data_IF_766004807851
#
_entry.id   IF_766004807851
#
_cell.length_a   1.000
_cell.length_b   1.000
_cell.length_c   1.000
_cell.angle_alpha   90.00
_cell.angle_beta   90.00
_cell.angle_gamma   90.00
#
_symmetry.space_group_name_H-M   'P 1'
#
loop_
_entity.id
_entity.type
_entity.pdbx_description
1 polymer ?
#
# COMPACT_ATOMS: atom_id res chain seq x y z
N UNK A 1 23.74 6.61 -5.73
CA UNK A 1 22.59 7.64 -5.24
C UNK A 1 22.68 8.24 -3.80
N UNK A 2 22.29 7.17 -3.01
CA UNK A 2 21.77 7.88 -2.16
C UNK A 2 22.90 8.67 -1.23
N UNK A 3 24.24 8.11 -1.54
CA UNK A 3 25.33 8.79 -0.75
C UNK A 3 26.13 10.10 -1.60
N UNK A 4 25.36 10.30 -2.60
CA UNK A 4 26.51 11.78 -3.92
C UNK A 4 25.27 12.22 -4.23
N UNK A 5 24.00 11.98 -4.01
CA UNK A 5 22.58 13.41 -4.14
C UNK A 5 22.73 13.23 -5.74
N UNK A 6 23.11 12.59 -6.67
CA UNK A 6 22.59 12.43 -8.01
C UNK A 6 23.37 10.99 -8.80
N UNK A 7 22.39 11.15 -10.02
CA UNK A 7 22.54 9.81 -10.57
C UNK A 7 23.97 9.35 -10.96
N UNK A 8 24.01 10.91 -11.69
CA UNK A 8 25.53 10.44 -12.38
C UNK A 8 26.83 10.34 -11.56
N UNK A 9 27.02 11.04 -10.72
CA UNK A 9 28.11 10.68 -9.75
C UNK A 9 28.25 9.41 -8.89
N UNK A 10 26.62 8.67 -8.53
CA UNK A 10 26.29 7.67 -8.63
C UNK A 10 27.22 6.26 -9.42
N UNK A 11 27.12 6.46 -10.77
CA UNK A 11 27.42 5.79 -11.85
C UNK A 11 28.75 5.89 -11.70
N UNK A 12 29.72 7.11 -11.77
CA UNK A 12 31.00 7.39 -11.93
C UNK A 12 31.64 6.70 -10.74
N UNK A 13 31.03 6.53 -9.57
CA UNK A 13 31.70 6.08 -8.22
C UNK A 13 31.34 5.02 -7.87
N UNK A 14 30.05 4.32 -8.70
CA UNK A 14 29.97 2.83 -8.87
C UNK A 14 31.11 2.03 -9.76
N UNK A 15 31.42 2.82 -10.89
CA UNK A 15 32.18 2.13 -11.96
C UNK A 15 33.63 1.92 -11.88
N UNK A 16 34.26 3.04 -10.60
CA UNK A 16 35.47 3.06 -10.03
C UNK A 16 35.45 2.57 -8.65
N UNK A 17 34.54 2.17 -8.49
CA UNK A 17 34.28 1.22 -7.15
C UNK A 17 34.47 0.10 -7.40
N UNK A 18 33.68 -0.31 -8.28
CA UNK A 18 33.41 -2.48 -9.04
C UNK A 18 35.07 -2.31 -9.66
N UNK A 19 35.17 -1.56 -10.48
CA UNK A 19 36.60 -2.02 -11.30
C UNK A 19 37.89 -2.12 -9.88
N UNK A 20 38.03 -1.45 -8.76
CA UNK A 20 39.05 -2.02 -7.66
C UNK A 20 38.39 -2.82 -7.14
N UNK A 21 36.78 -2.89 -6.81
CA UNK A 21 36.37 -4.04 -6.30
C UNK A 21 37.23 -5.67 -7.35
N UNK A 22 37.20 -5.41 -8.56
CA UNK A 22 37.58 -6.01 -9.28
C UNK A 22 38.37 -6.70 -9.34
N UNK A 23 39.45 -5.96 -8.97
CA UNK A 23 41.16 -5.78 -8.73
C UNK A 23 41.55 -6.36 -7.43
N UNK A 24 40.81 -6.11 -6.32
CA UNK A 24 40.57 -6.49 -4.57
C UNK A 24 40.74 -7.65 -4.26
N UNK A 25 39.45 -7.69 -5.00
CA UNK A 25 38.77 -9.22 -4.83
C UNK A 25 39.99 -10.43 -4.24
N UNK A 26 40.55 -10.85 -5.24
CA UNK A 26 41.71 -11.78 -4.69
C UNK A 26 42.56 -11.69 -3.54
N UNK A 27 42.17 -10.56 -2.79
CA UNK A 27 42.51 -10.53 -1.81
C UNK A 27 41.99 -10.27 -0.26
N UNK A 28 40.43 -10.43 -0.56
CA UNK A 28 39.93 -10.75 0.43
C UNK A 28 39.68 -12.02 0.99
N UNK A 29 40.36 -12.23 2.42
CA UNK A 29 41.00 -13.66 2.96
C UNK A 29 39.19 -14.37 3.77
N UNK A 30 38.15 -13.73 3.66
CA UNK A 30 36.94 -14.41 4.37
C UNK A 30 35.84 -13.46 3.30
N UNK A 31 35.73 -14.87 2.27
CA UNK A 31 34.53 -14.54 1.66
C UNK A 31 32.76 -14.79 2.16
N UNK A 32 32.82 -14.62 3.06
CA UNK A 32 31.73 -14.61 3.79
C UNK A 32 31.41 -12.89 4.05
N UNK A 33 32.26 -12.40 3.95
CA UNK A 33 32.43 -11.24 4.59
C UNK A 33 32.21 -10.17 2.78
N UNK A 34 32.21 -10.71 1.80
CA UNK A 34 32.04 -10.16 0.37
C UNK A 34 30.91 -8.60 0.42
N UNK A 35 29.84 -8.94 1.16
CA UNK A 35 28.81 -7.83 1.32
C UNK A 35 29.33 -6.25 2.40
N UNK A 36 29.75 -6.43 3.19
CA UNK A 36 30.49 -5.75 4.40
C UNK A 36 31.84 -5.28 3.56
N UNK A 37 32.33 -6.28 3.15
CA UNK A 37 33.88 -5.44 2.47
C UNK A 37 33.55 -4.55 1.57
N UNK A 38 32.91 -5.23 0.56
CA UNK A 38 32.03 -4.51 -0.57
C UNK A 38 31.48 -3.02 -0.11
N UNK A 39 30.66 -2.68 0.48
CA UNK A 39 29.92 -1.98 1.58
C UNK A 39 30.85 -0.61 1.85
N UNK A 40 31.93 -1.24 2.74
CA UNK A 40 32.81 -0.45 3.00
C UNK A 40 33.87 0.27 2.03
N UNK A 41 34.10 -0.59 0.96
CA UNK A 41 34.77 0.11 0.20
C UNK A 41 33.80 1.11 -1.13
N UNK A 42 32.59 1.08 -1.28
CA UNK A 42 32.17 1.97 -1.65
C UNK A 42 31.59 2.83 -0.99
N UNK A 43 31.99 3.00 0.30
CA UNK A 43 31.66 3.96 1.03
C UNK A 43 33.01 4.85 1.14
N UNK A 44 34.02 4.36 0.82
CA UNK A 44 35.58 5.04 1.13
C UNK A 44 35.57 5.82 -0.34
N UNK A 45 34.93 5.02 -1.48
CA UNK A 45 35.37 5.87 -2.35
C UNK A 45 34.23 6.43 -2.73
N UNK A 46 32.98 6.74 -2.52
CA UNK A 46 31.84 8.04 -1.73
C UNK A 46 32.91 9.02 -1.04
N UNK A 47 33.39 8.34 -0.08
CA UNK A 47 33.96 9.63 0.75
C UNK A 47 34.96 10.40 -0.54
N UNK A 48 35.70 9.66 -0.91
CA UNK A 48 36.91 10.10 -1.19
C UNK A 48 36.30 11.24 -2.14
N UNK A 49 35.57 10.84 -3.00
CA UNK A 49 34.80 11.53 -4.35
C UNK A 49 34.01 12.77 -3.35
N UNK A 50 33.69 12.77 -2.49
CA UNK A 50 33.33 13.93 -2.32
C UNK A 50 33.95 15.01 -1.37
N UNK A 51 35.26 14.48 -0.81
CA UNK A 51 36.74 15.16 -0.90
C UNK A 51 37.49 15.91 -1.75
N UNK A 52 36.84 15.40 -3.14
CA UNK A 52 37.52 16.13 -3.81
C UNK A 52 37.12 16.73 -4.97
N UNK A 53 35.80 16.61 -4.66
CA UNK A 53 35.00 17.67 -5.74
C UNK A 53 34.64 19.20 -4.67
N UNK A 54 35.05 19.26 -3.60
CA UNK A 54 34.74 20.70 -2.64
C UNK A 54 33.85 20.91 -2.34
N UNK A 55 32.66 20.51 -1.00
CA UNK A 55 31.45 20.83 -0.31
C UNK A 55 30.33 20.88 -1.36
N UNK A 56 30.34 19.86 -2.18
CA UNK A 56 28.36 19.77 -2.68
C UNK A 56 27.68 19.26 -1.34
N UNK A 57 26.69 19.88 -1.11
CA UNK A 57 25.48 19.70 0.38
C UNK A 57 25.16 18.39 -0.21
N UNK A 58 24.84 18.11 1.16
CA UNK A 58 23.98 17.14 1.33
C UNK A 58 22.36 17.89 1.37
N UNK A 59 22.14 19.22 1.24
CA UNK A 59 20.33 19.41 0.40
C UNK A 59 20.41 20.35 -0.73
N UNK A 60 21.38 19.81 -1.61
CA UNK A 60 21.21 20.46 -2.85
C UNK A 60 21.56 19.15 -4.08
N UNK A 61 20.80 18.80 -4.04
CA UNK A 61 19.74 18.74 -4.97
C UNK A 61 18.22 18.31 -4.50
N UNK A 62 17.81 19.43 -3.46
CA UNK A 62 15.88 18.60 -3.13
C UNK A 62 15.13 18.60 -4.38
N UNK A 63 15.44 19.01 -5.63
CA UNK A 63 14.74 18.90 -6.67
C UNK A 63 15.31 17.83 -7.68
N UNK A 64 16.76 16.82 -7.05
CA UNK A 64 16.44 15.48 -7.80
C UNK A 64 15.93 14.40 -6.86
N UNK A 65 15.05 14.56 -5.84
CA UNK A 65 15.03 13.79 -5.21
C UNK A 65 13.69 13.14 -6.04
N UNK A 66 13.43 13.49 -7.71
CA UNK A 66 12.53 12.69 -8.23
C UNK A 66 12.43 11.00 -8.78
N UNK A 67 13.70 10.75 -8.69
CA UNK A 67 14.00 9.79 -9.70
C UNK A 67 14.29 8.18 -8.61
N UNK A 68 14.59 8.17 -7.40
CA UNK A 68 14.85 6.85 -6.50
C UNK A 68 13.92 7.27 -5.43
N UNK A 69 12.94 7.03 -4.72
CA UNK A 69 12.24 6.24 -4.19
C UNK A 69 10.77 6.95 -3.63
N UNK A 70 9.80 6.31 -4.27
CA UNK A 70 8.34 6.53 -3.74
C UNK A 70 8.23 6.07 -2.63
N UNK A 71 6.97 6.11 -2.41
CA UNK A 71 6.36 5.46 -1.24
C UNK A 71 5.74 5.90 0.17
N UNK A 72 4.96 6.64 0.54
CA UNK A 72 4.50 6.67 1.98
C UNK A 72 3.62 7.83 1.50
N UNK A 73 2.23 7.79 0.85
CA UNK A 73 1.13 8.70 1.57
C UNK A 73 1.76 9.98 1.56
N UNK A 74 1.56 10.48 -0.02
CA UNK A 74 2.24 11.57 -0.68
C UNK A 74 2.51 12.49 0.06
N UNK A 75 1.39 12.82 0.95
CA UNK A 75 0.56 13.63 1.78
C UNK A 75 0.92 13.81 3.31
N UNK A 76 1.30 12.89 3.62
CA UNK A 76 2.60 11.94 5.15
C UNK A 76 3.76 12.49 4.56
N UNK A 77 4.12 12.27 3.40
CA UNK A 77 6.11 12.15 2.52
C UNK A 77 5.67 14.00 2.56
N UNK A 78 5.20 14.62 1.79
CA UNK A 78 5.49 15.85 1.74
C UNK A 78 5.43 16.67 2.96
N UNK A 79 4.35 16.65 4.20
CA UNK A 79 4.58 16.73 5.69
C UNK A 79 5.59 16.22 6.15
N UNK A 80 6.29 15.31 6.12
CA UNK A 80 7.40 14.57 6.51
C UNK A 80 8.89 15.70 6.03
N UNK A 81 8.42 15.49 4.53
CA UNK A 81 9.46 16.32 4.09
C UNK A 81 9.71 18.29 4.79
N UNK A 82 8.34 18.73 4.56
CA UNK A 82 8.43 19.55 5.04
C UNK A 82 8.93 19.86 7.12
N UNK A 83 8.36 19.06 7.23
CA UNK A 83 9.02 19.12 8.50
C UNK A 83 10.20 18.70 9.06
N UNK A 84 10.88 18.11 8.43
CA UNK A 84 12.42 18.15 7.98
C UNK A 84 13.26 19.16 7.77
N UNK A 85 12.66 20.04 6.93
CA UNK A 85 13.15 21.41 6.58
C UNK A 85 13.10 22.62 7.97
N UNK A 86 12.22 22.23 9.44
CA UNK A 86 12.41 22.75 10.57
C UNK A 86 13.41 22.42 11.24
N UNK A 87 13.69 21.49 10.82
CA UNK A 87 15.09 20.77 11.64
C UNK A 87 16.58 21.75 11.66
N UNK A 88 17.06 21.59 12.66
CA UNK A 88 18.89 21.94 12.10
C UNK A 88 19.68 21.27 11.50
N UNK A 89 20.41 21.88 10.71
CA UNK A 89 21.31 20.71 9.87
C UNK A 89 22.34 19.61 10.55
N UNK A 90 22.68 19.97 11.60
CA UNK A 90 22.86 18.64 12.63
C UNK A 90 22.17 17.64 13.00
N UNK A 91 20.80 18.01 13.28
CA UNK A 91 19.43 17.12 13.88
C UNK A 91 19.35 16.17 12.11
N UNK A 92 19.19 16.90 11.33
CA UNK A 92 18.43 16.17 9.99
C UNK A 92 20.01 15.40 9.15
N UNK A 93 20.55 15.63 9.71
CA UNK A 93 22.35 14.89 9.19
C UNK A 93 22.03 13.50 9.75
N UNK A 94 21.82 13.85 11.19
CA UNK A 94 21.97 12.56 12.33
C UNK A 94 20.87 11.70 11.62
N UNK A 95 19.41 12.04 11.55
CA UNK A 95 18.10 11.87 10.79
C UNK A 95 17.93 10.99 9.92
N UNK A 96 18.73 11.08 8.87
CA UNK A 96 18.61 10.97 7.77
C UNK A 96 19.84 10.14 7.37
N UNK A 97 20.92 10.40 8.13
CA UNK A 97 21.70 8.82 7.96
C UNK A 97 21.62 7.70 8.71
N UNK A 98 20.51 8.16 10.00
CA UNK A 98 20.29 7.03 10.74
C UNK A 98 19.35 5.99 10.16
N UNK A 99 18.26 6.82 9.79
CA UNK A 99 16.96 6.18 8.88
C UNK A 99 16.99 6.21 7.78
N UNK A 100 17.26 6.90 6.67
CA UNK A 100 17.41 6.85 5.41
C UNK A 100 18.67 5.94 4.59
N UNK A 101 19.94 6.28 5.88
CA UNK A 101 21.19 5.64 5.14
C UNK A 101 21.48 4.52 5.20
N UNK A 102 20.73 3.98 6.95
CA UNK A 102 20.99 2.70 7.67
C UNK A 102 22.34 2.68 8.17
N UNK A 103 22.81 3.69 9.03
CA UNK A 103 24.14 3.39 8.88
C UNK A 103 23.88 3.61 11.18
N UNK A 104 24.64 2.51 11.46
CA UNK A 104 24.84 2.78 13.18
C UNK A 104 25.09 3.90 13.90
N UNK A 105 24.71 4.36 14.83
CA UNK A 105 25.37 5.47 15.97
C UNK A 105 26.69 5.56 15.53
N UNK A 106 27.80 4.69 16.34
CA UNK A 106 28.96 4.58 16.00
C UNK A 106 29.72 5.40 14.94
N UNK A 107 28.58 4.74 13.40
CA UNK A 107 29.29 5.38 12.24
C UNK A 107 29.16 6.46 12.09
N UNK A 108 28.05 7.30 12.40
CA UNK A 108 27.41 8.33 12.44
C UNK A 108 28.48 8.96 13.15
N UNK A 109 28.73 9.07 14.30
CA UNK A 109 29.56 9.38 15.06
C UNK A 109 31.01 9.71 14.70
N UNK A 110 31.75 8.51 14.03
CA UNK A 110 32.62 8.97 13.14
C UNK A 110 32.36 9.80 11.97
N UNK A 111 31.43 9.68 11.58
CA UNK A 111 31.47 10.55 9.93
C UNK A 111 31.23 11.86 10.67
N UNK A 112 30.10 12.29 11.66
CA UNK A 112 30.24 13.51 11.89
C UNK A 112 31.44 14.02 12.77
N UNK A 113 32.28 13.38 13.53
CA UNK A 113 32.81 13.90 14.29
C UNK A 113 32.44 14.33 15.62
N UNK A 114 31.81 13.49 15.92
CA UNK A 114 30.80 14.51 17.36
C UNK A 114 30.99 12.79 17.98
N UNK A 115 30.84 12.88 19.57
CA UNK A 115 30.38 11.73 20.44
C UNK A 115 28.94 11.06 20.09
N UNK A 116 28.96 9.66 20.09
CA UNK A 116 27.85 8.85 20.05
C UNK A 116 26.57 9.03 20.77
N UNK A 117 26.98 9.70 21.79
CA UNK A 117 25.70 10.47 22.75
C UNK A 117 25.12 11.29 21.99
N UNK A 118 26.25 12.38 21.39
CA UNK A 118 25.18 13.49 20.65
C UNK A 118 24.72 13.23 19.44
N UNK A 119 24.86 11.94 18.84
CA UNK A 119 24.14 11.64 17.84
C UNK A 119 22.85 11.23 18.34
N UNK A 120 22.89 10.60 19.05
CA UNK A 120 21.60 9.68 20.15
C UNK A 120 20.80 10.92 20.48
N UNK A 121 21.20 12.10 21.00
CA UNK A 121 20.45 13.22 21.39
C UNK A 121 19.68 14.46 20.17
N UNK A 122 20.77 14.38 19.00
CA UNK A 122 20.35 15.12 18.04
C UNK A 122 19.31 14.05 17.34
N UNK A 123 19.49 12.79 17.29
CA UNK A 123 18.35 11.33 16.67
C UNK A 123 17.04 11.96 17.60
N UNK A 124 16.75 12.03 19.07
CA UNK A 124 15.64 12.08 19.59
C UNK A 124 15.22 13.22 19.51
N UNK A 125 15.72 14.47 19.13
CA UNK A 125 15.08 16.05 19.29
C UNK A 125 14.79 16.19 18.02
N UNK A 126 15.55 15.61 16.80
CA UNK A 126 14.86 15.65 15.62
C UNK A 126 13.36 14.85 15.73
N UNK A 127 13.13 13.75 16.33
CA UNK A 127 12.11 12.87 16.08
C UNK A 127 10.73 13.61 17.21
N UNK A 128 11.17 14.54 17.99
CA UNK A 128 10.66 14.92 19.09
C UNK A 128 9.77 15.87 17.93
N UNK A 129 10.57 16.87 17.30
CA UNK A 129 10.37 18.00 16.45
C UNK A 129 9.41 18.20 15.12
N UNK A 130 9.75 16.83 14.46
CA UNK A 130 9.02 16.18 13.41
C UNK A 130 7.50 15.86 13.79
N UNK A 131 7.80 14.92 15.21
CA UNK A 131 6.13 14.61 15.80
C UNK A 131 5.15 15.99 15.80
N UNK A 132 5.64 16.81 16.54
CA UNK A 132 4.88 17.87 16.95
C UNK A 132 4.36 18.38 15.77
N UNK A 133 4.76 18.76 14.75
CA UNK A 133 4.74 19.73 13.32
C UNK A 133 3.37 18.60 12.74
N UNK A 134 3.99 17.03 12.81
CA UNK A 134 3.13 16.08 12.12
C UNK A 134 1.68 16.19 12.68
N UNK A 135 1.64 16.26 13.65
CA UNK A 135 0.45 15.83 14.78
C UNK A 135 -0.50 17.54 14.80
N UNK A 136 -0.05 18.42 14.40
CA UNK A 136 -0.33 19.81 13.96
C UNK A 136 -0.97 19.61 12.52
N UNK A 137 -0.22 19.24 11.59
CA UNK A 137 -0.78 18.89 10.08
C UNK A 137 -1.77 18.13 10.01
N UNK A 138 -1.79 17.23 10.95
CA UNK A 138 -2.45 15.68 10.58
C UNK A 138 -3.02 15.62 11.77
N UNK A 139 -5.03 16.29 12.29
CA UNK A 139 -4.94 15.94 13.44
C UNK A 139 -5.49 14.69 13.71
N UNK A 140 -5.17 14.07 12.83
CA UNK A 140 -5.84 12.41 12.59
C UNK A 140 -5.05 11.17 12.92
N UNK A 141 -3.71 11.88 12.81
CA UNK A 141 -2.59 10.88 13.08
C UNK A 141 -2.51 11.37 14.73
N UNK A 142 -3.32 11.84 15.54
CA UNK A 142 -3.31 11.27 17.09
C UNK A 142 -3.66 10.38 16.96
N UNK A 143 -3.22 8.85 17.45
CA UNK A 143 -3.64 7.40 17.49
C UNK A 143 -5.28 8.24 18.17
N UNK A 144 -6.32 7.51 17.11
CA UNK A 144 -7.83 7.89 17.57
C UNK A 144 -7.77 7.06 19.18
N UNK A 145 -7.80 7.64 20.12
CA UNK A 145 -8.15 7.27 21.41
C UNK A 145 -9.67 6.55 20.79
N UNK A 146 -10.02 5.77 20.19
CA UNK A 146 -10.80 5.17 19.85
C UNK A 146 -11.43 5.18 21.15
N UNK A 147 -12.44 5.51 21.18
CA UNK A 147 -13.36 5.31 22.76
C UNK A 147 -13.55 3.38 22.25
N UNK A 148 -13.02 2.87 23.73
CA UNK A 148 -13.57 1.72 23.70
C UNK A 148 -14.82 1.08 22.77
N UNK A 149 -14.76 0.37 21.91
CA UNK A 149 -16.18 0.54 20.93
C UNK A 149 -16.89 -0.38 21.80
N UNK A 150 -18.12 0.15 21.73
CA UNK A 150 -19.56 0.01 22.21
C UNK A 150 -20.34 -1.31 21.42
N UNK A 151 -21.04 -2.19 21.98
CA UNK A 151 -21.62 -2.76 21.38
C UNK A 151 -23.08 -2.69 21.48
N UNK A 152 -23.17 -2.82 19.78
CA UNK A 152 -25.02 -2.30 19.88
C UNK A 152 -25.56 -3.80 19.87
N UNK A 153 -27.34 -3.79 20.26
CA UNK A 153 -28.21 -5.07 20.17
C UNK A 153 -27.66 -5.70 19.05
N UNK A 154 -27.49 -5.46 18.00
CA UNK A 154 -27.14 -6.39 16.93
C UNK A 154 -25.71 -7.27 17.09
N UNK A 155 -24.84 -6.86 17.69
CA UNK A 155 -23.76 -7.27 18.11
C UNK A 155 -24.34 -8.08 19.33
N UNK A 156 -24.29 -7.80 20.38
CA UNK A 156 -24.89 -8.53 21.44
C UNK A 156 -25.61 -9.93 21.15
N UNK A 157 -27.01 -9.57 20.00
CA UNK A 157 -27.92 -10.52 19.90
C UNK A 157 -27.08 -11.68 18.81
N UNK A 158 -26.26 -10.96 17.90
CA UNK A 158 -25.42 -12.00 17.30
C UNK A 158 -24.10 -13.08 18.11
N UNK A 159 -23.90 -12.69 19.12
CA UNK A 159 -23.01 -13.40 20.42
C UNK A 159 -23.97 -14.32 20.83
N UNK A 160 -25.19 -13.62 21.35
CA UNK A 160 -25.93 -15.03 22.06
C UNK A 160 -26.29 -15.78 21.15
N UNK A 161 -26.47 -15.79 20.08
CA UNK A 161 -26.74 -16.73 18.76
C UNK A 161 -26.14 -17.61 18.74
N UNK A 162 -25.01 -17.34 18.38
CA UNK A 162 -23.25 -17.88 18.23
C UNK A 162 -23.26 -18.78 19.48
N UNK A 163 -22.76 -18.14 20.84
CA UNK A 163 -22.22 -18.61 21.95
C UNK A 163 -23.18 -17.96 22.85
N UNK A 164 -24.19 -18.69 23.41
CA UNK A 164 -25.73 -18.68 24.15
C UNK A 164 -25.07 -19.09 25.78
N UNK A 165 -24.90 -17.81 26.40
CA UNK A 165 -24.71 -17.88 27.79
C UNK A 165 -22.98 -17.35 28.02
N UNK A 166 -22.46 -17.28 26.31
CA UNK A 166 -20.95 -16.99 26.71
C UNK A 166 -21.20 -15.31 27.50
N UNK A 167 -19.52 -15.26 28.46
CA UNK A 167 -19.40 -13.15 29.26
C UNK A 167 -18.51 -13.13 28.11
N UNK A 168 -18.85 -11.84 27.97
CA UNK A 168 -17.93 -10.70 27.32
C UNK A 168 -16.51 -10.66 28.33
N UNK A 169 -15.23 -10.77 27.69
CA UNK A 169 -14.13 -10.61 28.81
C UNK A 169 -13.83 -9.21 28.85
N UNK A 170 -13.69 -8.99 27.19
CA UNK A 170 -13.41 -7.30 26.86
C UNK A 170 -13.94 -7.33 25.53
N UNK A 171 -13.80 -5.99 24.95
CA UNK A 171 -14.01 -5.38 23.46
C UNK A 171 -13.26 -4.34 23.41
N UNK A 172 -12.45 -4.65 22.23
CA UNK A 172 -11.05 -3.99 21.80
C UNK A 172 -11.26 -3.61 20.46
N UNK A 173 -10.85 -2.47 19.88
CA UNK A 173 -11.29 -1.98 18.40
C UNK A 173 -9.58 -2.76 18.25
N UNK A 174 -10.10 -2.98 16.41
CA UNK A 174 -9.26 -3.58 15.97
C UNK A 174 -8.05 -3.27 15.57
N UNK A 175 -6.94 -3.68 15.92
CA UNK A 175 -5.79 -3.72 15.29
C UNK A 175 -5.70 -2.97 14.29
N UNK A 176 -6.09 -2.85 13.19
CA UNK A 176 -6.59 -2.57 11.31
C UNK A 176 -7.60 -1.56 11.14
N UNK A 177 -7.63 -0.53 11.89
CA UNK A 177 -8.69 0.37 12.75
C UNK A 177 -9.76 0.76 10.80
N UNK A 178 -8.77 0.53 9.97
CA UNK A 178 -9.13 1.16 8.62
C UNK A 178 -9.50 -0.63 8.29
N UNK A 179 -9.56 -1.58 8.36
CA UNK A 179 -10.23 -2.61 7.80
C UNK A 179 -11.77 -2.33 8.07
N UNK A 180 -12.68 -3.43 7.22
CA UNK A 180 -14.27 -3.45 7.51
C UNK A 180 -14.74 -4.42 8.63
N UNK A 181 -13.92 -4.16 9.81
CA UNK A 181 -13.97 -4.79 10.58
C UNK A 181 -14.00 -4.08 12.21
N UNK A 182 -14.91 -4.42 12.70
CA UNK A 182 -15.23 -3.59 14.34
C UNK A 182 -16.23 -3.96 15.15
N UNK A 183 -16.52 -4.25 16.22
CA UNK A 183 -15.24 -4.43 17.35
C UNK A 183 -14.70 -5.67 17.29
N UNK A 184 -13.54 -6.25 17.90
CA UNK A 184 -13.00 -7.12 18.25
C UNK A 184 -13.01 -7.95 19.70
N UNK A 185 -13.59 -8.45 19.87
CA UNK A 185 -14.60 -9.13 21.18
C UNK A 185 -13.88 -10.49 21.80
N UNK A 186 -13.07 -10.20 23.22
CA UNK A 186 -13.29 -11.92 23.55
C UNK A 186 -14.33 -12.40 24.62
N UNK A 187 -14.53 -13.43 24.49
CA UNK A 187 -15.60 -14.20 25.01
C UNK A 187 -15.15 -15.31 25.82
N UNK A 188 -15.95 -15.78 27.23
CA UNK A 188 -15.10 -17.10 28.07
C UNK A 188 -16.48 -17.38 27.24
N UNK A 189 -16.84 -18.83 26.75
CA UNK A 189 -17.77 -19.49 26.82
C UNK A 189 -18.09 -20.41 27.84
N UNK A 190 -19.39 -21.11 28.03
CA UNK A 190 -20.02 -21.90 29.22
C UNK A 190 -19.43 -23.08 29.55
N UNK A 191 -18.18 -23.70 28.30
CA UNK A 191 -17.52 -24.66 29.08
C UNK A 191 -16.40 -24.46 29.32
N UNK A 192 -15.88 -22.96 29.55
CA UNK A 192 -14.70 -22.23 30.18
C UNK A 192 -13.67 -22.10 29.32
N UNK A 193 -13.72 -22.22 28.03
CA UNK A 193 -13.40 -22.02 27.31
C UNK A 193 -13.03 -20.24 26.47
N UNK A 194 -12.12 -19.73 26.01
CA UNK A 194 -12.04 -18.66 25.69
C UNK A 194 -12.20 -18.59 23.97
N UNK A 195 -12.81 -17.39 23.42
CA UNK A 195 -12.50 -16.83 22.09
C UNK A 195 -12.70 -15.82 21.68
N UNK A 196 -12.04 -15.84 20.58
CA UNK A 196 -12.11 -14.26 19.91
C UNK A 196 -12.54 -14.31 19.14
N UNK A 197 -13.51 -12.78 18.37
CA UNK A 197 -13.87 -13.22 17.45
C UNK A 197 -14.29 -11.59 16.58
N UNK A 198 -14.40 -11.80 15.59
CA UNK A 198 -14.76 -9.58 14.57
C UNK A 198 -16.02 -10.24 14.63
N UNK A 199 -16.34 -9.26 13.43
CA UNK A 199 -17.58 -8.44 13.28
C UNK A 199 -17.74 -7.55 11.42
N UNK A 200 -17.95 -8.12 10.83
CA UNK A 200 -18.02 -7.39 9.33
C UNK A 200 -19.05 -7.48 8.95
N UNK A 201 -19.61 -6.23 8.27
CA UNK A 201 -20.71 -6.17 7.07
C UNK A 201 -20.05 -6.81 6.10
N UNK A 202 -20.70 -7.88 6.14
CA UNK A 202 -20.82 -9.02 4.86
C UNK A 202 -22.88 -9.53 4.49
N UNK A 203 -23.22 -8.81 3.27
CA UNK A 203 -24.98 -9.06 3.53
C UNK A 203 -25.16 -10.38 2.87
N UNK A 204 -26.22 -11.29 3.27
CA UNK A 204 -26.27 -12.76 2.32
C UNK A 204 -25.94 -12.72 1.00
N UNK A 205 -25.47 -11.84 0.48
CA UNK A 205 -25.31 -11.92 -1.17
C UNK A 205 -23.61 -12.24 -1.33
N UNK A 206 -23.25 -11.61 -0.67
CA UNK A 206 -21.20 -11.06 -0.46
C UNK A 206 -21.53 -12.63 0.29
N UNK A 207 -21.84 -13.55 1.62
CA UNK A 207 -21.66 -14.53 2.25
C UNK A 207 -21.70 -15.92 1.24
N UNK A 208 -22.57 -15.29 -0.14
CA UNK A 208 -23.00 -16.44 -1.21
C UNK A 208 -21.31 -16.26 -2.09
N UNK A 209 -20.83 -15.20 -2.39
CA UNK A 209 -19.89 -15.22 -3.13
C UNK A 209 -19.01 -16.03 -2.26
N UNK A 210 -18.42 -15.40 -0.98
CA UNK A 210 -17.46 -15.70 -0.59
C UNK A 210 -17.26 -17.01 -0.02
N UNK A 211 -18.30 -18.13 -0.60
CA UNK A 211 -18.60 -19.48 -0.36
C UNK A 211 -18.14 -20.05 -1.89
N UNK A 212 -18.71 -19.47 -2.85
CA UNK A 212 -18.22 -19.71 -4.50
C UNK A 212 -16.44 -19.58 -4.34
N UNK A 213 -16.16 -18.14 -4.07
CA UNK A 213 -14.95 -17.68 -3.93
C UNK A 213 -13.98 -19.03 -3.48
N UNK A 214 -14.61 -19.45 -2.05
CA UNK A 214 -13.73 -20.48 -1.89
C UNK A 214 -13.50 -21.51 -2.53
N UNK A 215 -15.02 -22.22 -2.98
CA UNK A 215 -14.35 -23.38 -3.90
C UNK A 215 -13.89 -22.99 -5.06
N UNK A 216 -13.58 -22.08 -5.89
CA UNK A 216 -12.46 -21.72 -6.52
C UNK A 216 -11.06 -21.26 -6.23
N UNK A 217 -10.89 -21.61 -5.12
CA UNK A 217 -9.49 -21.42 -3.99
C UNK A 217 -9.24 -19.86 -3.75
N UNK A 218 -10.28 -19.14 -3.57
CA UNK A 218 -9.96 -17.53 -2.84
C UNK A 218 -10.48 -17.48 -1.28
N UNK A 219 -9.88 -17.99 -0.74
CA UNK A 219 -10.41 -18.18 0.82
C UNK A 219 -10.80 -16.55 1.23
N UNK A 220 -12.08 -16.99 1.58
CA UNK A 220 -12.70 -15.34 2.23
C UNK A 220 -12.93 -15.21 3.91
N UNK A 221 -13.74 -14.57 4.56
CA UNK A 221 -13.89 -14.16 5.85
C UNK A 221 -14.56 -15.63 5.91
N UNK A 222 -14.36 -16.11 7.29
CA UNK A 222 -15.22 -17.17 8.06
C UNK A 222 -16.47 -16.66 8.85
N UNK A 223 -17.89 -16.50 8.31
CA UNK A 223 -18.98 -16.43 9.82
C UNK A 223 -19.52 -17.15 10.29
N UNK A 224 -19.51 -16.72 11.39
CA UNK A 224 -20.11 -18.04 12.68
C UNK A 224 -21.43 -17.60 12.73
N UNK A 225 -22.32 -16.24 12.84
CA UNK A 225 -23.21 -16.33 12.39
C UNK A 225 -23.68 -14.45 11.79
N UNK A 226 -24.90 -14.88 11.57
CA UNK A 226 -25.57 -13.55 10.28
C UNK A 226 -25.61 -13.36 8.82
N UNK A 227 -25.59 -12.77 8.31
CA UNK A 227 -26.55 -11.32 8.84
C UNK A 227 -27.89 -12.13 9.21
N UNK A 228 -28.67 -10.95 9.98
CA UNK A 228 -30.10 -11.25 10.25
C UNK A 228 -30.59 -10.88 9.18
N UNK A 229 -32.19 -11.38 8.91
CA UNK A 229 -32.63 -10.82 7.48
C UNK A 229 -32.72 -9.44 7.41
N UNK A 230 -32.49 -8.98 6.08
CA UNK A 230 -32.64 -7.48 5.56
C UNK A 230 -31.34 -6.68 6.17
N UNK A 231 -29.99 -7.71 6.98
CA UNK A 231 -29.20 -6.60 7.80
C UNK A 231 -27.42 -7.11 7.15
N UNK A 232 -26.53 -6.74 7.36
CA UNK A 232 -25.38 -6.83 6.99
C UNK A 232 -24.42 -7.20 7.70
N UNK A 233 -24.40 -7.43 8.92
CA UNK A 233 -23.84 -7.12 10.42
C UNK A 233 -23.79 -8.97 10.30
N UNK A 234 -22.03 -9.68 9.92
CA UNK A 234 -22.08 -10.85 10.58
C UNK A 234 -21.24 -11.13 11.77
N UNK A 235 -21.47 -11.74 12.50
CA UNK A 235 -19.97 -12.28 13.18
C UNK A 235 -18.97 -13.69 12.78
N UNK A 236 -17.65 -13.04 12.93
CA UNK A 236 -16.94 -13.73 12.00
C UNK A 236 -15.91 -14.17 13.20
N UNK A 237 -15.13 -15.11 12.33
CA UNK A 237 -13.87 -15.59 13.17
C UNK A 237 -12.79 -14.33 12.61
N UNK A 238 -11.82 -13.96 13.53
CA UNK A 238 -10.65 -13.16 13.40
C UNK A 238 -9.90 -13.80 12.26
N UNK A 239 -9.68 -12.76 11.72
CA UNK A 239 -8.84 -12.96 9.69
C UNK A 239 -7.34 -14.21 10.23
N UNK A 240 -7.47 -14.77 9.32
CA UNK A 240 -6.37 -15.83 9.26
C UNK A 240 -5.07 -15.00 8.73
N UNK A 241 -3.72 -15.45 9.45
CA UNK A 241 -2.54 -15.28 8.88
C UNK A 241 -2.26 -13.53 9.26
N UNK A 242 -1.29 -12.95 8.83
CA UNK A 242 -0.72 -11.53 8.64
C UNK A 242 -0.96 -10.70 7.59
N UNK A 243 -1.39 -9.55 7.66
CA UNK A 243 -2.20 -8.45 6.99
C UNK A 243 -0.65 -8.28 6.30
N UNK A 244 -0.49 -8.63 4.83
CA UNK A 244 1.03 -8.31 4.02
C UNK A 244 1.52 -7.59 4.21
N UNK A 245 0.88 -6.22 3.84
CA UNK A 245 0.94 -4.68 3.91
C UNK A 245 2.09 -4.45 5.33
N UNK A 246 1.77 -4.76 6.26
CA UNK A 246 2.01 -4.51 7.95
C UNK A 246 3.15 -5.53 7.68
N UNK A 247 2.85 -6.64 7.60
CA UNK A 247 3.81 -7.41 7.20
C UNK A 247 5.43 -7.26 6.21
N UNK A 248 5.04 -6.42 5.49
CA UNK A 248 5.94 -6.08 4.59
C UNK A 248 6.98 -4.65 5.28
N UNK A 249 5.94 -3.43 6.10
CA UNK A 249 6.43 -2.20 6.68
C UNK A 249 7.62 -3.04 7.62
N UNK A 250 7.02 -3.99 8.43
CA UNK A 250 8.14 -4.24 9.47
C UNK A 250 9.20 -4.96 8.86
N UNK A 251 9.95 -5.05 7.48
CA UNK A 251 10.43 -6.28 6.90
C UNK A 251 12.15 -5.46 6.93
N UNK A 252 12.79 -7.02 6.58
CA UNK A 252 13.83 -6.40 5.90
C UNK A 252 13.55 -6.27 3.96
N UNK A 253 14.54 -5.66 3.19
CA UNK A 253 14.49 -5.45 1.41
C UNK A 253 13.81 -7.19 0.98
N UNK A 254 14.40 -7.84 1.62
CA UNK A 254 14.19 -9.67 1.30
C UNK A 254 12.35 -10.01 1.68
N UNK A 255 11.62 -9.26 2.69
CA UNK A 255 10.52 -9.61 3.14
C UNK A 255 9.76 -8.80 2.77
N UNK A 256 10.02 -7.58 1.69
CA UNK A 256 9.30 -6.55 0.90
C UNK A 256 9.00 -7.18 -0.45
N UNK A 257 10.50 -7.69 -0.79
CA UNK A 257 10.41 -8.33 -2.34
C UNK A 257 9.46 -9.93 -2.19
N UNK A 258 9.45 -10.78 -1.05
CA UNK A 258 8.55 -11.66 -0.84
C UNK A 258 6.78 -11.03 -0.83
N UNK A 259 6.93 -10.26 -0.19
CA UNK A 259 5.54 -9.27 -0.25
C UNK A 259 4.76 -9.09 -1.80
N UNK A 260 5.65 -8.60 -2.61
CA UNK A 260 5.43 -8.42 -3.77
C UNK A 260 5.09 -9.64 -4.37
N UNK A 261 5.89 -10.59 -4.43
CA UNK A 261 5.47 -11.65 -5.43
C UNK A 261 4.22 -12.48 -4.91
N UNK A 262 3.98 -12.14 -3.17
CA UNK A 262 2.76 -12.65 -2.97
C UNK A 262 1.84 -12.03 -3.21
N UNK A 263 1.92 -10.63 -3.38
CA UNK A 263 0.78 -9.63 -3.95
C UNK A 263 0.43 -10.21 -5.47
N UNK A 264 1.71 -10.31 -6.01
CA UNK A 264 0.96 -10.72 -7.67
C UNK A 264 0.48 -12.08 -7.51
N UNK A 265 0.99 -12.91 -6.47
CA UNK A 265 -0.07 -14.56 -6.63
C UNK A 265 -1.58 -14.40 -6.43
N UNK A 266 -1.65 -13.21 -5.35
CA UNK A 266 -2.64 -13.20 -5.09
C UNK A 266 -3.54 -12.42 -5.79
N UNK A 267 -3.24 -11.55 -6.86
CA UNK A 267 -3.99 -10.97 -7.70
C UNK A 267 -4.20 -12.18 -8.85
N UNK A 268 -2.98 -12.88 -9.34
CA UNK A 268 -3.22 -13.64 -10.09
C UNK A 268 -4.35 -14.87 -9.89
N UNK A 269 -4.10 -15.16 -8.47
CA UNK A 269 -5.10 -16.23 -8.24
C UNK A 269 -6.67 -15.60 -8.19
N UNK A 270 -7.18 -14.74 -8.36
CA UNK A 270 -8.00 -13.75 -8.09
C UNK A 270 -8.78 -13.75 -9.29
N UNK A 271 -8.02 -12.76 -10.34
CA UNK A 271 -8.32 -13.20 -11.90
C UNK A 271 -8.30 -14.42 -12.28
N UNK A 272 -7.60 -15.99 -12.09
CA UNK A 272 -7.72 -16.98 -12.16
C UNK A 272 -8.90 -17.97 -12.02
N UNK A 273 -9.81 -17.10 -10.68
CA UNK A 273 -11.48 -17.73 -10.39
C UNK A 273 -12.40 -17.16 -11.74
N UNK A 274 -12.25 -16.46 -12.22
CA UNK A 274 -13.02 -15.58 -12.90
C UNK A 274 -13.97 -16.50 -14.29
N UNK A 275 -13.40 -17.55 -14.40
CA UNK A 275 -14.55 -18.37 -15.59
C UNK A 275 -14.98 -18.90 -14.55
N UNK A 276 -14.71 -19.95 -13.72
CA UNK A 276 -15.47 -20.66 -12.87
C UNK A 276 -16.52 -19.82 -11.96
N UNK A 277 -15.98 -18.55 -12.09
CA UNK A 277 -17.41 -17.71 -11.24
C UNK A 277 -17.94 -17.27 -11.94
N UNK A 278 -18.27 -16.98 -13.34
CA UNK A 278 -19.30 -16.90 -13.93
C UNK A 278 -19.81 -17.84 -14.48
N UNK A 279 -19.27 -19.17 -14.48
CA UNK A 279 -20.48 -20.42 -14.44
C UNK A 279 -21.14 -20.34 -13.10
N UNK A 280 -20.92 -19.68 -11.83
CA UNK A 280 -21.34 -20.13 -10.77
C UNK A 280 -22.96 -18.78 -10.58
N UNK A 281 -23.60 -19.79 -10.50
CA UNK A 281 -25.29 -18.72 -10.23
C UNK A 281 -25.03 -17.80 -9.60
N UNK A 282 -23.97 -17.88 -8.53
CA UNK A 282 -23.56 -16.39 -8.25
C UNK A 282 -23.28 -15.22 -8.96
N UNK A 283 -22.24 -16.05 -10.06
CA UNK A 283 -21.61 -15.07 -10.70
C UNK A 283 -22.67 -14.13 -11.56
N UNK A 284 -22.89 -15.03 -12.42
CA UNK A 284 -24.78 -13.99 -13.27
C UNK A 284 -25.31 -12.98 -12.57
N UNK A 285 -25.48 -12.98 -11.06
CA UNK A 285 -25.85 -11.25 -10.41
C UNK A 285 -24.69 -10.54 -10.43
N UNK A 286 -23.31 -10.78 -10.34
CA UNK A 286 -22.54 -9.70 -10.17
C UNK A 286 -22.37 -8.56 -11.69
N UNK A 287 -22.00 -7.69 -11.66
CA UNK A 287 -21.88 -6.02 -12.61
C UNK A 287 -20.75 -6.89 -13.10
N UNK A 288 -21.21 -6.45 -14.72
CA UNK A 288 -19.79 -6.08 -15.66
C UNK A 288 -19.78 -5.23 -16.34
N UNK A 289 -18.36 -4.51 -15.66
CA UNK A 289 -17.99 -2.80 -16.15
C UNK A 289 -16.77 -2.67 -16.98
N UNK A 290 -17.37 -2.60 -18.56
CA UNK A 290 -16.05 -2.48 -19.21
C UNK A 290 -15.26 -0.74 -18.79
N UNK A 291 -14.36 -0.71 -19.39
CA UNK A 291 -13.64 0.39 -19.34
C UNK A 291 -14.22 1.75 -19.90
N UNK A 292 -15.15 1.70 -20.78
CA UNK A 292 -16.23 2.74 -21.36
C UNK A 292 -17.53 2.95 -19.77
N UNK A 293 -17.97 2.12 -19.26
CA UNK A 293 -18.95 2.19 -18.08
C UNK A 293 -18.20 2.50 -16.75
N UNK A 294 -16.74 2.71 -16.75
CA UNK A 294 -16.02 2.97 -15.57
C UNK A 294 -15.86 4.38 -16.02
N UNK A 295 -15.82 5.35 -17.16
CA UNK A 295 -15.88 6.50 -17.90
C UNK A 295 -17.04 6.86 -17.82
N UNK A 296 -18.00 5.99 -18.15
CA UNK A 296 -19.40 6.89 -18.14
C UNK A 296 -20.15 7.51 -16.65
N UNK A 297 -19.47 6.62 -15.61
CA UNK A 297 -19.63 6.56 -14.06
C UNK A 297 -19.66 8.17 -13.48
N UNK A 298 -18.63 8.63 -14.44
CA UNK A 298 -17.92 10.37 -14.37
C UNK A 298 -18.89 11.06 -15.24
N UNK A 299 -19.76 10.66 -15.34
CA UNK A 299 -20.74 11.60 -16.46
C UNK A 299 -21.91 11.36 -16.59
N UNK A 300 -21.97 10.58 -15.68
CA UNK A 300 -23.79 9.94 -15.68
C UNK A 300 -24.11 10.22 -14.05
N UNK A 301 -24.75 10.88 -13.62
CA UNK A 301 -25.76 11.20 -12.03
C UNK A 301 -26.25 9.81 -11.74
N UNK A 302 -26.85 8.76 -12.38
CA UNK A 302 -27.52 7.85 -12.28
C UNK A 302 -27.01 6.94 -11.62
N UNK A 303 -25.80 6.80 -12.92
CA UNK A 303 -24.65 5.66 -12.85
C UNK A 303 -23.28 5.79 -11.68
N UNK A 304 -23.17 7.18 -11.62
CA UNK A 304 -22.65 7.63 -10.20
C UNK A 304 -23.35 6.91 -8.50
N UNK A 305 -24.54 7.71 -8.63
CA UNK A 305 -24.68 7.10 -7.49
C UNK A 305 -25.11 5.65 -6.98
N UNK A 306 -25.70 5.28 -8.36
CA UNK A 306 -25.43 3.63 -8.29
C UNK A 306 -24.02 2.96 -7.64
N UNK A 307 -23.68 3.90 -7.93
CA UNK A 307 -21.54 3.32 -7.93
C UNK A 307 -21.62 2.83 -6.14
N UNK A 308 -21.36 1.90 -5.45
CA UNK A 308 -21.01 1.43 -4.31
C UNK A 308 -20.54 1.86 -3.20
N UNK A 309 -18.59 2.98 -4.35
CA UNK A 309 -17.80 3.75 -3.72
C UNK A 309 -17.95 5.01 -3.90
N UNK A 310 -18.14 5.42 -5.48
CA UNK A 310 -18.74 6.98 -5.44
C UNK A 310 -20.29 7.49 -4.78
N UNK A 311 -20.93 6.92 -4.59
CA UNK A 311 -22.15 6.99 -4.46
C UNK A 311 -22.10 7.43 -2.42
N UNK A 312 -21.07 7.08 -1.51
CA UNK A 312 -20.80 7.03 -0.30
C UNK A 312 -20.21 8.42 -0.23
N UNK A 313 -19.67 9.01 -1.19
CA UNK A 313 -18.92 10.62 -1.30
C UNK A 313 -19.89 11.48 -1.15
N UNK A 314 -21.56 11.21 -1.63
CA UNK A 314 -22.32 11.87 -1.66
C UNK A 314 -22.86 12.76 -3.34
N UNK A 315 -23.50 12.51 -3.72
CA UNK A 315 -24.36 12.97 -5.05
C UNK A 315 -24.51 14.78 -5.66
N UNK A 316 -24.93 15.22 -4.42
CA UNK A 316 -25.09 16.82 -4.06
C UNK A 316 -23.82 17.28 -4.02
N UNK A 317 -22.65 16.89 -4.57
CA UNK A 317 -21.28 17.04 -3.91
C UNK A 317 -20.35 18.05 -4.92
N UNK A 318 -21.13 18.36 -6.26
CA UNK A 318 -20.02 18.63 -7.39
C UNK A 318 -20.55 19.78 -8.31
N UNK A 319 -20.64 21.08 -9.05
CA UNK A 319 -21.12 21.66 -9.28
C UNK A 319 -19.33 21.60 -10.28
N UNK A 320 -18.22 21.65 -9.56
CA UNK A 320 -16.98 21.91 -10.25
C UNK A 320 -16.82 20.25 -11.39
N UNK A 321 -17.33 19.16 -11.23
CA UNK A 321 -17.04 17.97 -12.03
C UNK A 321 -17.55 18.52 -13.54
N UNK A 322 -18.23 19.97 -13.77
CA UNK A 322 -18.29 20.69 -14.95
C UNK A 322 -16.91 21.23 -15.43
N UNK A 323 -16.07 21.57 -14.37
CA UNK A 323 -14.80 22.06 -14.70
C UNK A 323 -14.60 21.99 -16.54
N UNK A 324 -13.82 22.42 -16.94
CA UNK A 324 -13.03 22.13 -18.05
C UNK A 324 -12.63 21.61 -18.61
N UNK A 325 -11.48 21.27 -17.72
CA UNK A 325 -10.01 20.69 -17.48
C UNK A 325 -10.76 19.07 -17.53
N UNK A 326 -11.59 18.75 -16.13
CA UNK A 326 -12.09 17.86 -16.00
C UNK A 326 -12.64 16.81 -16.99
N UNK A 327 -13.51 17.82 -17.84
CA UNK A 327 -14.51 17.58 -18.81
C UNK A 327 -13.89 16.64 -20.35
N UNK A 328 -12.45 17.72 -20.94
CA UNK A 328 -11.71 17.72 -21.34
C UNK A 328 -10.90 16.22 -21.09
N UNK A 329 -9.77 16.10 -19.90
CA UNK A 329 -10.05 15.07 -19.33
C UNK A 329 -10.61 13.63 -19.26
N UNK A 330 -11.45 13.66 -18.87
CA UNK A 330 -12.61 12.73 -19.03
C UNK A 330 -13.09 12.13 -20.68
N UNK A 331 -13.09 13.47 -21.96
CA UNK A 331 -13.39 13.32 -22.88
C UNK A 331 -12.17 12.13 -23.78
N UNK A 332 -11.02 12.62 -22.66
CA UNK A 332 -9.42 12.22 -23.50
C UNK A 332 -9.69 10.84 -23.08
N UNK A 333 -9.75 10.00 -21.78
CA UNK A 333 -9.62 8.97 -21.79
C UNK A 333 -10.51 8.50 -22.23
N UNK A 334 -12.06 8.70 -22.46
CA UNK A 334 -12.59 8.33 -22.92
C UNK A 334 -12.51 7.71 -24.21
N UNK A 335 -11.98 8.35 -25.33
CA UNK A 335 -11.85 8.26 -26.72
C UNK A 335 -10.57 7.16 -26.46
N UNK A 336 -9.78 7.10 -25.53
CA UNK A 336 -8.20 6.34 -25.58
C UNK A 336 -8.62 4.84 -25.50
N UNK A 337 -9.61 4.80 -24.52
CA UNK A 337 -10.26 3.32 -23.67
C UNK A 337 -10.94 2.77 -24.69
N UNK A 338 -11.56 3.21 -25.78
CA UNK A 338 -12.22 3.01 -27.26
C UNK A 338 -11.70 1.62 -27.50
N UNK A 339 -10.33 1.81 -27.68
CA UNK A 339 -9.37 1.02 -28.56
C UNK A 339 -8.84 -0.14 -27.46
N UNK A 340 -9.30 0.03 -26.38
CA UNK A 340 -8.95 -1.31 -25.07
C UNK A 340 -9.69 -2.44 -25.07
N UNK A 341 -9.75 -3.16 -25.87
CA UNK A 341 -10.52 -4.95 -25.71
C UNK A 341 -9.39 -5.93 -24.96
N UNK A 342 -10.19 -5.66 -23.49
CA UNK A 342 -9.52 -6.66 -22.67
C UNK A 342 -10.34 -7.51 -22.06
N UNK A 343 -10.58 -9.06 -21.96
CA UNK A 343 -11.55 -10.13 -21.38
C UNK A 343 -11.55 -9.60 -19.75
N UNK A 344 -13.16 -9.09 -19.22
CA UNK A 344 -13.37 -8.85 -18.12
C UNK A 344 -13.00 -10.35 -16.93
N UNK A 345 -12.33 -9.84 -16.24
CA UNK A 345 -11.91 -10.55 -14.96
C UNK A 345 -12.88 -10.42 -13.72
N UNK A 346 -13.24 -11.66 -12.64
CA UNK A 346 -13.05 -10.41 -11.38
C UNK A 346 -12.04 -10.28 -10.90
N UNK A 347 -12.43 -8.58 -10.61
CA UNK A 347 -11.60 -7.87 -9.97
C UNK A 347 -12.89 -7.41 -8.92
N UNK A 348 -11.94 -6.48 -7.83
CA UNK A 348 -12.85 -5.88 -7.05
C UNK A 348 -12.39 -4.35 -7.16
N UNK A 349 -11.79 -3.56 -8.08
CA UNK A 349 -11.25 -2.13 -8.34
C UNK A 349 -10.58 -0.99 -7.46
N UNK A 350 -11.45 -1.17 -6.20
CA UNK A 350 -11.47 -0.49 -5.56
C UNK A 350 -10.49 -0.75 -3.66
N UNK A 351 -9.61 -2.46 -3.79
CA UNK A 351 -8.92 -2.84 -3.15
C UNK A 351 -8.05 -4.02 -3.34
N UNK A 352 -7.40 -3.75 -4.82
CA UNK A 352 -6.52 -4.31 -5.08
C UNK A 352 -5.35 -3.79 -4.25
N UNK A 353 -5.46 -3.70 -3.23
CA UNK A 353 -4.70 -3.62 -1.98
C UNK A 353 -3.95 -4.82 -1.31
N UNK A 354 -3.21 -4.64 -1.13
CA UNK A 354 -2.12 -5.76 -0.97
C UNK A 354 -2.66 -5.96 0.89
N UNK A 355 -2.87 -5.03 1.27
CA UNK A 355 -3.82 -5.11 2.58
C UNK A 355 -4.87 -5.89 2.85
N UNK A 356 -5.79 -6.05 2.03
CA UNK A 356 -6.88 -7.28 1.62
C UNK A 356 -6.19 -8.46 1.82
N UNK A 357 -4.99 -8.89 1.35
CA UNK A 357 -4.40 -10.07 1.84
C UNK A 357 -3.83 -10.47 2.81
N UNK A 358 -3.97 -11.80 3.51
CA UNK A 358 -3.32 -12.26 3.88
C UNK A 358 -2.77 -13.37 4.31
N UNK A 359 -1.62 -13.55 4.56
CA UNK A 359 -0.33 -14.85 4.67
C UNK A 359 -0.46 -15.40 6.09
N UNK A 360 -0.35 -16.76 6.13
CA UNK A 360 0.20 -17.35 7.50
C UNK A 360 1.95 -17.46 7.10
N UNK A 361 2.59 -16.75 8.56
CA UNK A 361 3.68 -17.32 8.56
C UNK A 361 4.28 -18.35 8.73
N UNK A 362 5.26 -19.17 8.56
CA UNK A 362 5.85 -20.07 8.47
C UNK A 362 6.64 -20.10 10.14
N UNK A 363 7.24 -21.11 10.67
CA UNK A 363 7.85 -21.07 11.96
C UNK A 363 8.99 -20.86 12.02
N UNK A 364 9.80 -20.91 10.35
CA UNK A 364 11.58 -20.90 10.24
C UNK A 364 11.91 -19.39 10.63
N UNK A 365 13.29 -19.32 11.13
CA UNK A 365 13.63 -17.90 11.19
C UNK A 365 14.51 -17.24 9.53
N UNK A 366 14.18 -16.20 10.35
CA UNK A 366 14.53 -15.18 8.69
C UNK A 366 15.25 -15.15 7.89
N UNK A 367 16.22 -15.90 7.83
CA UNK A 367 17.67 -15.33 7.66
C UNK A 367 17.97 -16.73 6.55
N UNK A 368 16.94 -18.24 6.82
CA UNK A 368 17.34 -18.97 5.77
C UNK A 368 16.62 -19.62 4.73
N UNK A 369 16.25 -18.48 4.06
CA UNK A 369 15.01 -18.07 2.50
C UNK A 369 15.66 -17.73 1.57
N UNK A 370 17.22 -18.11 1.03
CA UNK A 370 17.54 -17.79 -0.61
C UNK A 370 16.64 -18.43 -1.61
N UNK A 371 15.56 -18.52 -1.83
CA UNK A 371 14.70 -18.89 -2.65
C UNK A 371 14.91 -18.21 -4.11
N UNK A 372 15.24 -18.91 -4.99
CA UNK A 372 15.31 -18.34 -5.97
C UNK A 372 13.80 -18.77 -6.92
N UNK A 373 13.07 -18.62 -8.07
CA UNK A 373 12.17 -18.85 -8.76
C UNK A 373 12.19 -20.76 -8.90
N UNK A 374 11.61 -21.54 -8.39
CA UNK A 374 11.91 -22.78 -8.43
C UNK A 374 11.96 -23.45 -7.00
N UNK A 375 12.39 -22.64 -6.45
CA UNK A 375 12.86 -23.16 -4.88
C UNK A 375 11.30 -23.98 -4.27
N UNK A 376 12.12 -25.23 -3.63
CA UNK A 376 10.98 -25.89 -3.04
C UNK A 376 10.38 -25.46 -2.00
N UNK A 377 10.64 -24.69 -1.09
CA UNK A 377 10.47 -23.25 0.11
C UNK A 377 9.41 -22.42 -0.89
N UNK A 378 9.09 -22.60 -2.14
CA UNK A 378 8.21 -21.34 -2.52
C UNK A 378 6.43 -22.06 -1.48
N UNK A 379 6.61 -21.46 -0.65
CA UNK A 379 5.32 -22.11 -0.21
C UNK A 379 4.77 -21.82 1.29
N UNK A 380 5.70 -21.11 1.97
CA UNK A 380 5.75 -21.14 3.86
C UNK A 380 4.86 -19.73 3.92
N UNK A 381 4.45 -19.41 2.99
CA UNK A 381 3.63 -18.56 3.64
C UNK A 381 2.29 -18.31 2.25
N UNK A 382 1.76 -19.05 2.59
CA UNK A 382 0.18 -18.84 1.84
C UNK A 382 -0.79 -17.96 2.12
N UNK A 383 -0.99 -17.79 0.75
CA UNK A 383 -2.32 -17.03 0.78
C UNK A 383 -3.64 -17.74 1.76
N UNK A 384 -3.89 -17.20 2.91
CA UNK A 384 -5.33 -17.44 3.93
C UNK A 384 -6.29 -16.74 3.92
N UNK A 385 -6.30 -15.46 3.50
CA UNK A 385 -7.58 -14.97 3.56
C UNK A 385 -7.46 -13.55 2.68
N UNK A 386 -8.77 -13.20 1.45
CA UNK A 386 -8.76 -12.50 1.31
C UNK A 386 -9.98 -11.69 2.23
N UNK A 387 -9.55 -10.50 2.88
CA UNK A 387 -10.86 -9.81 3.58
C UNK A 387 -11.46 -9.32 3.16
N UNK A 388 -12.09 -9.12 1.77
CA UNK A 388 -12.63 -8.05 1.03
C UNK A 388 -13.41 -9.18 0.45
N UNK A 389 -14.62 -9.44 0.43
CA UNK A 389 -15.69 -9.80 -0.13
C UNK A 389 -16.62 -9.18 -0.78
N UNK A 390 -16.30 -8.41 -1.81
CA UNK A 390 -16.71 -7.66 -2.77
C UNK A 390 -16.20 -8.37 -4.34
N UNK A 391 -16.92 -7.45 -5.51
CA UNK A 391 -15.79 -7.21 -6.59
C UNK A 391 -17.01 -7.38 -7.80
N UNK A 392 -16.70 -7.62 -8.97
CA UNK A 392 -17.73 -7.59 -9.97
C UNK A 392 -16.42 -7.82 -11.22
N UNK A 393 -17.06 -8.20 -12.39
CA UNK A 393 -16.24 -8.52 -14.06
C UNK A 393 -15.72 -7.44 -14.56
N UNK A 394 -14.95 -6.46 -14.51
CA UNK A 394 -14.13 -5.54 -14.78
C UNK A 394 -12.83 -6.13 -15.56
N UNK A 395 -12.05 -4.47 -15.92
CA UNK A 395 -10.64 -4.88 -16.96
C UNK A 395 -9.59 -5.54 -15.87
N UNK A 396 -8.77 -5.88 -16.06
CA UNK A 396 -7.79 -7.11 -15.19
C UNK A 396 -6.56 -6.15 -14.90
N UNK A 397 -6.69 -4.91 -15.52
CA UNK A 397 -5.43 -4.01 -14.95
C UNK A 397 -5.72 -2.37 -13.91
N UNK A 398 -6.71 -2.22 -14.42
CA UNK A 398 -7.40 -1.06 -13.91
C UNK A 398 -7.05 -0.68 -12.55
N UNK A 399 -7.27 -1.64 -11.60
CA UNK A 399 -7.26 -2.09 -9.95
C UNK A 399 -5.52 -1.68 -9.50
N UNK A 400 -4.70 -1.63 -10.57
CA UNK A 400 -3.25 -1.54 -10.62
C UNK A 400 -3.10 0.36 -10.74
N UNK A 401 -3.41 0.76 -11.10
CA UNK A 401 -3.81 1.97 -10.96
C UNK A 401 -3.99 2.78 -9.08
N UNK A 402 -4.44 2.31 -8.57
CA UNK A 402 -4.26 2.37 -7.15
C UNK A 402 -3.07 2.31 -6.31
N UNK A 403 -2.08 1.59 -7.25
CA UNK A 403 -0.83 1.24 -6.31
C UNK A 403 0.14 2.71 -6.19
N UNK A 404 -0.28 3.07 -7.44
CA UNK A 404 0.41 4.49 -8.04
C UNK A 404 0.28 5.44 -6.74
N UNK A 405 -1.71 5.80 -7.36
CA UNK A 405 -2.87 6.80 -6.54
C UNK A 405 -2.12 7.14 -5.63
N UNK A 406 -2.34 5.89 -5.07
CA UNK A 406 -2.86 6.04 -3.01
C UNK A 406 -1.28 5.52 -2.94
N UNK A 407 0.19 5.61 -3.84
CA UNK A 407 1.28 5.73 -2.83
C UNK A 407 1.37 4.21 -1.75
N UNK A 408 0.90 2.96 -2.34
CA UNK A 408 0.99 1.54 -1.59
C UNK A 408 2.07 1.35 -0.91
N UNK A 409 2.84 2.14 0.25
CA UNK A 409 3.53 1.51 1.05
C UNK A 409 3.82 -0.46 1.12
N UNK A 410 4.45 -1.15 1.03
CA UNK A 410 6.01 -1.21 0.61
C UNK A 410 5.85 -1.27 -1.00
N UNK A 411 4.65 -1.34 -1.59
CA UNK A 411 4.70 -2.30 -3.48
C UNK A 411 4.79 -1.12 -4.12
N UNK A 412 4.72 -0.12 -4.41
CA UNK A 412 5.20 1.06 -5.46
C UNK A 412 6.02 0.98 -5.52
N UNK A 413 7.42 0.98 -4.72
CA UNK A 413 8.60 0.49 -4.76
C UNK A 413 9.49 -0.26 -5.16
N UNK A 414 8.56 -1.32 -5.39
CA UNK A 414 8.90 -2.65 -5.45
C UNK A 414 9.06 -2.87 -6.89
N UNK A 415 8.74 -2.18 -7.57
CA UNK A 415 8.17 -2.15 -8.72
C UNK A 415 7.04 -3.03 -9.02
N UNK A 416 6.06 -3.21 -8.18
CA UNK A 416 5.01 -4.03 -8.25
C UNK A 416 3.96 -4.06 -9.63
N UNK A 417 3.64 -2.91 -9.79
CA UNK A 417 3.05 -2.64 -11.03
C UNK A 417 3.38 -2.85 -12.38
N UNK A 418 4.74 -2.32 -12.67
CA UNK A 418 5.61 -2.72 -13.59
C UNK A 418 6.10 -4.41 -13.85
N UNK A 419 6.12 -4.76 -12.45
CA UNK A 419 6.35 -6.31 -13.07
C UNK A 419 5.16 -6.89 -13.65
N UNK A 420 4.02 -6.54 -13.02
CA UNK A 420 2.36 -7.45 -13.78
C UNK A 420 2.70 -6.96 -14.65
N UNK A 421 3.07 -5.44 -15.50
CA UNK A 421 2.52 -4.86 -16.74
C UNK A 421 3.86 -5.92 -17.35
N UNK A 422 4.88 -5.73 -17.05
CA UNK A 422 5.60 -6.27 -18.10
C UNK A 422 5.32 -8.16 -17.75
N UNK A 423 5.15 -8.96 -17.22
CA UNK A 423 4.34 -10.05 -17.19
C UNK A 423 3.51 -10.34 -18.10
N UNK A 424 2.70 -9.32 -18.21
CA UNK A 424 1.42 -9.15 -19.27
C UNK A 424 2.22 -8.55 -20.68
N UNK A 425 3.31 -8.71 -20.93
CA UNK A 425 3.71 -7.79 -22.26
C UNK A 425 3.02 -6.48 -22.58
N UNK A 426 2.24 -5.65 -21.22
CA UNK A 426 1.69 -4.16 -21.54
C UNK A 426 2.59 -2.95 -21.00
N UNK A 427 2.82 -1.97 -21.94
CA UNK A 427 3.63 -0.66 -21.70
C UNK A 427 3.20 0.20 -21.16
N UNK A 428 3.93 1.04 -20.80
CA UNK A 428 3.44 1.91 -19.58
C UNK A 428 2.00 3.02 -20.53
N UNK A 429 2.58 2.99 -21.86
CA UNK A 429 1.93 3.59 -22.84
C UNK A 429 0.34 2.99 -23.17
N UNK A 430 0.41 1.73 -22.82
CA UNK A 430 -0.90 1.19 -22.85
C UNK A 430 -1.47 1.12 -21.52
N UNK A 431 -0.98 1.18 -20.41
CA UNK A 431 -1.70 1.00 -19.19
C UNK A 431 -2.09 2.73 -19.00
N UNK A 432 -1.55 3.89 -19.73
CA UNK A 432 -1.87 5.18 -19.40
C UNK A 432 -3.09 5.37 -19.25
N UNK A 433 -4.39 5.13 -20.29
CA UNK A 433 -5.28 5.43 -20.25
C UNK A 433 -5.87 4.76 -18.70
N UNK A 434 -5.58 3.43 -18.32
CA UNK A 434 -6.08 3.02 -17.02
C UNK A 434 -6.09 3.89 -15.50
N UNK A 435 -4.76 4.29 -15.85
CA UNK A 435 -3.73 4.95 -14.63
C UNK A 435 -4.64 6.17 -14.57
N UNK A 436 -4.67 7.38 -16.14
CA UNK A 436 -5.79 8.65 -15.79
C UNK A 436 -6.90 8.34 -15.57
N UNK A 437 -7.70 7.31 -16.25
CA UNK A 437 -9.16 6.91 -15.63
C UNK A 437 -9.08 6.89 -14.15
N UNK A 438 -8.13 6.00 -13.29
CA UNK A 438 -8.35 5.99 -11.67
C UNK A 438 -7.94 7.17 -11.08
N UNK A 439 -7.21 7.92 -11.95
CA UNK A 439 -6.99 9.09 -11.21
C UNK A 439 -8.03 10.14 -11.25
N UNK A 440 -8.79 10.20 -12.27
CA UNK A 440 -9.97 11.05 -12.42
C UNK A 440 -11.11 10.36 -11.27
N UNK A 441 -11.26 9.08 -11.35
CA UNK A 441 -12.00 8.27 -10.24
C UNK A 441 -11.91 9.16 -9.10
N UNK A 442 -10.48 9.03 -8.40
CA UNK A 442 -9.90 9.58 -7.13
C UNK A 442 -9.88 11.20 -7.15
N UNK A 443 -10.07 11.66 -7.70
CA UNK A 443 -10.24 13.25 -8.33
C UNK A 443 -12.18 13.31 -7.74
N UNK A 444 -12.37 12.88 -8.39
CA UNK A 444 -13.90 12.70 -8.10
C UNK A 444 -14.55 12.14 -7.51
N UNK A 445 -14.31 11.72 -6.19
CA UNK A 445 -14.40 10.96 -4.61
C UNK A 445 -13.94 11.78 -3.99
N UNK A 446 -12.66 12.12 -3.79
CA UNK A 446 -12.15 12.46 -2.28
C UNK A 446 -11.89 13.76 -2.96
N UNK A 447 -12.67 14.70 -2.92
CA UNK A 447 -11.97 16.29 -3.80
C UNK A 447 -13.15 17.04 -3.42
N UNK A 448 -13.03 18.17 -2.44
CA UNK A 448 -14.07 18.89 -1.65
C UNK A 448 -14.93 19.41 -2.83
N UNK A 449 -16.49 19.78 -2.11
CA UNK A 449 -17.42 20.15 -2.58
C UNK A 449 -17.44 21.55 -3.23
N UNK A 450 -16.51 22.49 -3.02
CA UNK A 450 -16.19 23.85 -3.53
C UNK A 450 -14.46 23.41 -4.29
N UNK A 451 -13.83 24.12 -5.58
CA UNK A 451 -12.77 24.51 -6.14
C UNK A 451 -11.85 24.57 -4.87
N UNK A 452 -10.96 24.09 -4.30
CA UNK A 452 -9.88 24.07 -3.43
C UNK A 452 -9.39 25.37 -3.76
N UNK A 453 -9.25 26.99 -3.50
CA UNK A 453 -8.44 27.39 -3.75
C UNK A 453 -7.32 27.12 -3.69
N UNK A 454 -6.94 27.93 -5.09
CA UNK A 454 -5.64 26.78 -6.06
C UNK A 454 -4.50 26.30 -5.19
N UNK A 455 -4.32 26.84 -4.25
CA UNK A 455 -3.40 25.94 -3.31
C UNK A 455 -3.61 24.97 -2.39
N UNK A 456 -4.47 24.15 -2.60
CA UNK A 456 -4.98 23.04 -1.58
C UNK A 456 -4.25 21.75 -2.59
N UNK A 457 -2.91 21.99 -1.54
CA UNK A 457 -2.05 20.54 -2.42
C UNK A 457 -1.91 19.32 -2.35
N UNK A 458 -3.08 19.13 -2.48
CA UNK A 458 -3.64 17.25 -2.05
C UNK A 458 -4.50 17.40 -3.25
N UNK A 459 -5.15 18.79 -4.24
CA UNK A 459 -5.62 18.70 -5.58
C UNK A 459 -4.65 18.75 -6.32
N UNK A 460 -3.86 19.43 -6.53
CA UNK A 460 -2.33 19.72 -7.06
C UNK A 460 -1.69 18.01 -7.46
N UNK A 461 -1.50 17.62 -6.04
CA UNK A 461 -1.26 15.91 -6.51
C UNK A 461 -1.63 14.87 -7.23
N UNK A 462 -2.91 15.15 -6.99
CA UNK A 462 -3.51 14.27 -7.40
C UNK A 462 -4.20 14.36 -9.19
N UNK A 463 -4.42 15.87 -9.26
CA UNK A 463 -4.35 16.43 -10.38
C UNK A 463 -3.02 16.28 -11.78
N UNK A 464 -1.85 16.47 -10.68
CA UNK A 464 -0.33 16.12 -11.40
C UNK A 464 -0.26 14.63 -11.90
N UNK A 465 -0.79 13.56 -10.97
CA UNK A 465 -0.94 12.06 -11.86
C UNK A 465 -1.88 12.32 -12.92
N UNK A 466 -2.66 12.96 -12.96
CA UNK A 466 -3.93 12.96 -13.64
C UNK A 466 -3.49 13.64 -15.38
N UNK A 467 -2.44 14.56 -15.10
CA UNK A 467 -1.71 15.13 -16.12
C UNK A 467 -0.64 14.68 -16.60
N UNK A 468 0.08 13.64 -15.99
CA UNK A 468 1.21 13.08 -15.91
C UNK A 468 0.74 11.84 -16.57
N UNK A 469 -0.24 10.70 -16.53
CA UNK A 469 -1.15 9.79 -17.07
C UNK A 469 -1.36 10.37 -18.63
N UNK A 470 -2.01 11.74 -18.37
CA UNK A 470 -2.67 12.19 -19.90
C UNK A 470 -1.85 12.16 -20.98
N UNK A 471 -0.63 12.78 -20.43
CA UNK A 471 0.57 13.12 -21.17
C UNK A 471 1.53 11.63 -21.59
N UNK A 472 1.21 10.89 -21.00
CA UNK A 472 1.93 8.84 -21.93
C UNK A 472 0.87 8.56 -22.48
N UNK A 473 -0.53 9.14 -22.90
CA UNK A 473 -0.98 8.75 -23.82
C UNK A 473 -1.17 9.51 -25.29
#
# INVERSE_FOLDING_TARGET
MRALGNVDDAYDVAQETLAYAVVKLPTLRDHTKFTAWLRQLTLTHCTDYRRRRGTRRLGEPIAQLNEASEEADLTQRLAIRDSLKLLSEPHQDALLMYYVGGWSIPEIAHLLEVPPNTVRSRLMAAKRLIRDDLQTVFPYLNPMKLANPTLSESHMSLIEAAFPGSRIVSVQADPEPWQPFSPRVKLALSDGTQRTVDFRRIDAHRIQLAQALARLGIPGPQVIAGPQPGQSLCLCQVPRGENLSLWALGGTPHRIRLATERAIEGLDRLQACSEGLMDDPIGATLPRRTLLDEVAILTDDERWNADPWLAEAGAERRAWLADPWFADAVARVGAAVVEIDTPLVYTDYMFFFPQGYRIQTGTAPMDDLVGWPGDPHYGENPLVEFVHVFGHFGDPLLGLAMVWVYDCYPFVHTGFVEQVLWRRGVTQREFAPRLALKALQMIARDLPLERPAGEARYWQSLRGWAEQALSWM
#
